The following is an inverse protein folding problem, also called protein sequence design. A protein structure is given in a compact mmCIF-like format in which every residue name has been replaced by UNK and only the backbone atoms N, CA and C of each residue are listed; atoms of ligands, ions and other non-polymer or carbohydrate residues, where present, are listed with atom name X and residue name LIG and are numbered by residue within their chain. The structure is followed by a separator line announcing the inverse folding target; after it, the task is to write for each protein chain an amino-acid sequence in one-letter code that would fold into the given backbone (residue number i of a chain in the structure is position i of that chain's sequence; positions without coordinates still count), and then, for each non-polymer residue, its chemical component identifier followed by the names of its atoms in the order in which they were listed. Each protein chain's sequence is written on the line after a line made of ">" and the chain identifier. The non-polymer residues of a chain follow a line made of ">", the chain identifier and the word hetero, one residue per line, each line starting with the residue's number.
data_IF_669342280778
#
_entry.id   IF_669342280778
#
_cell.length_a   1.000
_cell.length_b   1.000
_cell.length_c   1.000
_cell.angle_alpha   90.00
_cell.angle_beta   90.00
_cell.angle_gamma   90.00
#
_symmetry.space_group_name_H-M   'P 1'
#
loop_
_entity.id
_entity.type
_entity.pdbx_description
1 polymer ?
#
# COMPACT_ATOMS: atom_id res chain seq x y z
N UNK A 1 -4.96 -4.50 25.88
CA UNK A 1 -3.82 -5.00 25.59
C UNK A 1 -4.11 -5.07 24.34
N UNK A 2 -3.32 -4.84 23.58
CA UNK A 2 -2.79 -4.51 22.29
C UNK A 2 -3.06 -5.37 21.42
N UNK A 3 -4.30 -5.92 21.28
CA UNK A 3 -5.03 -6.83 20.13
C UNK A 3 -4.56 -6.03 18.52
N UNK A 4 -4.82 -4.61 18.18
CA UNK A 4 -4.49 -4.22 17.39
C UNK A 4 -3.33 -4.24 16.32
N UNK A 5 -2.15 -4.27 17.49
CA UNK A 5 -0.78 -4.62 16.87
C UNK A 5 -0.56 -6.50 16.64
N UNK A 6 -1.12 -6.90 17.47
CA UNK A 6 -0.93 -8.46 16.59
C UNK A 6 -1.86 -8.48 15.53
N UNK A 7 -3.10 -7.71 15.45
CA UNK A 7 -3.81 -8.27 14.04
C UNK A 7 -3.23 -7.14 12.58
N UNK A 8 -2.20 -6.11 12.92
CA UNK A 8 -1.94 -5.52 11.78
C UNK A 8 -0.39 -6.81 11.55
N UNK A 9 0.56 -7.04 12.87
CA UNK A 9 1.14 -8.19 12.51
C UNK A 9 0.32 -9.59 11.32
N UNK A 10 -0.73 -9.86 11.91
CA UNK A 10 -1.50 -10.79 10.95
C UNK A 10 -1.52 -10.47 9.62
N UNK A 11 -1.91 -9.11 9.92
CA UNK A 11 -2.09 -8.69 7.95
C UNK A 11 -0.59 -9.08 7.51
N UNK A 12 0.31 -8.36 8.38
CA UNK A 12 1.95 -8.70 7.47
C UNK A 12 1.86 -9.79 7.03
N UNK A 13 1.71 -11.04 8.02
CA UNK A 13 2.05 -12.41 8.26
C UNK A 13 1.10 -12.87 6.46
N UNK A 14 0.13 -12.42 6.02
CA UNK A 14 -1.16 -12.64 5.02
C UNK A 14 -0.26 -11.70 4.05
N UNK A 15 -0.02 -10.50 3.94
CA UNK A 15 0.75 -9.69 2.98
C UNK A 15 2.31 -10.32 2.65
N UNK A 16 2.79 -11.04 3.29
CA UNK A 16 3.97 -11.66 2.68
C UNK A 16 3.83 -13.23 2.00
N UNK A 17 2.24 -13.65 2.94
CA UNK A 17 2.39 -15.02 1.95
C UNK A 17 2.14 -14.67 -0.01
N UNK A 18 1.18 -13.78 0.06
CA UNK A 18 0.49 -13.07 -1.11
C UNK A 18 1.44 -12.83 -2.05
N UNK A 19 2.57 -11.74 -1.75
CA UNK A 19 4.00 -11.38 -1.90
C UNK A 19 4.52 -12.71 -2.47
N UNK A 20 4.79 -13.65 -1.70
CA UNK A 20 5.69 -14.15 -2.13
C UNK A 20 4.89 -15.56 -3.36
N UNK A 21 3.82 -16.01 -3.54
CA UNK A 21 2.97 -16.17 -4.83
C UNK A 21 3.13 -15.40 -5.62
N UNK A 22 3.18 -13.98 -5.55
CA UNK A 22 3.26 -12.76 -6.82
C UNK A 22 4.66 -13.36 -7.39
N UNK A 23 5.68 -13.43 -6.77
CA UNK A 23 7.25 -14.03 -6.98
C UNK A 23 7.36 -14.68 -7.33
N UNK A 24 6.60 -16.25 -7.33
CA UNK A 24 6.67 -17.12 -7.95
C UNK A 24 6.10 -17.07 -9.29
N UNK A 25 4.49 -16.22 -9.21
CA UNK A 25 4.07 -16.02 -10.56
C UNK A 25 4.71 -15.48 -11.82
N UNK A 26 5.64 -14.74 -11.03
CA UNK A 26 6.84 -13.67 -11.89
C UNK A 26 7.28 -14.41 -12.45
N UNK A 27 8.03 -15.19 -11.53
CA UNK A 27 9.45 -16.20 -12.07
C UNK A 27 8.92 -17.12 -13.13
N UNK A 28 7.93 -17.67 -12.81
CA UNK A 28 6.99 -18.66 -13.72
C UNK A 28 7.03 -17.60 -15.05
N UNK A 29 6.77 -16.50 -15.11
CA UNK A 29 6.49 -16.23 -16.29
C UNK A 29 7.48 -15.43 -17.03
N UNK A 30 8.43 -15.05 -15.93
CA UNK A 30 9.98 -14.62 -17.08
C UNK A 30 11.15 -15.66 -17.29
N UNK A 31 10.87 -17.03 -16.86
CA UNK A 31 11.21 -18.25 -17.78
C UNK A 31 10.41 -18.21 -19.12
N UNK A 32 9.33 -17.70 -18.94
CA UNK A 32 8.53 -17.98 -20.42
C UNK A 32 7.27 -19.08 -20.22
N UNK A 33 7.40 -19.16 -18.89
CA UNK A 33 6.13 -20.41 -18.34
C UNK A 33 5.10 -19.40 -18.54
N UNK A 34 3.55 -20.31 -18.33
CA UNK A 34 2.42 -19.42 -17.90
C UNK A 34 2.32 -19.20 -16.98
N UNK A 35 2.15 -18.25 -16.28
CA UNK A 35 2.00 -18.02 -15.35
C UNK A 35 0.16 -17.74 -14.93
N UNK A 36 -0.37 -18.29 -13.51
CA UNK A 36 -1.52 -17.91 -13.29
C UNK A 36 -2.27 -16.75 -12.95
N UNK A 37 -2.65 -16.01 -13.95
CA UNK A 37 -2.95 -14.25 -14.32
C UNK A 37 -4.13 -14.14 -13.35
N UNK A 38 -4.99 -15.10 -13.07
CA UNK A 38 -6.15 -15.04 -12.27
C UNK A 38 -6.22 -14.71 -10.99
N UNK A 39 -4.80 -15.92 -10.60
CA UNK A 39 -4.19 -15.78 -9.06
C UNK A 39 -3.56 -14.34 -8.80
N UNK A 40 -3.18 -13.75 -9.77
CA UNK A 40 -2.39 -12.37 -9.99
C UNK A 40 -3.13 -11.38 -9.90
N UNK A 41 -4.54 -11.37 -10.51
CA UNK A 41 -5.46 -10.64 -10.48
C UNK A 41 -6.11 -10.34 -8.91
N UNK A 42 -6.57 -12.02 -8.71
CA UNK A 42 -6.52 -11.72 -6.82
C UNK A 42 -5.79 -11.31 -6.07
N UNK A 43 -4.35 -11.57 -6.11
CA UNK A 43 -3.67 -11.20 -5.41
C UNK A 43 -3.32 -9.32 -5.07
N UNK A 44 -3.05 -8.59 -6.55
CA UNK A 44 -3.59 -7.66 -6.84
C UNK A 44 -4.48 -6.74 -6.60
N UNK A 45 -5.72 -7.63 -6.32
CA UNK A 45 -6.93 -6.63 -5.85
C UNK A 45 -7.16 -6.53 -4.87
N UNK A 46 -6.56 -8.06 -3.88
CA UNK A 46 -6.45 -7.78 -2.42
C UNK A 46 -5.87 -7.01 -1.94
N UNK A 47 -4.37 -6.94 -2.29
CA UNK A 47 -3.07 -5.60 -1.81
C UNK A 47 -3.50 -4.17 -2.19
N UNK A 48 -4.17 -3.84 -3.37
CA UNK A 48 -4.81 -2.47 -3.61
C UNK A 48 -5.69 -2.15 -2.83
N UNK A 49 -6.13 -2.71 -2.23
CA UNK A 49 -7.74 -2.27 -1.63
C UNK A 49 -7.56 -2.69 0.23
N UNK A 50 -7.26 -4.13 0.72
CA UNK A 50 -6.70 -3.99 1.66
C UNK A 50 -6.18 -3.39 2.92
N UNK A 51 -4.56 -3.04 2.30
CA UNK A 51 -3.70 -1.91 2.80
C UNK A 51 -4.38 -0.91 3.21
N UNK A 52 -4.93 -0.42 1.53
CA UNK A 52 -5.23 1.25 1.97
C UNK A 52 -6.72 1.77 2.50
N UNK A 53 -7.24 0.58 2.64
CA UNK A 53 -8.50 0.78 3.13
C UNK A 53 -9.13 0.57 4.69
N UNK A 54 -8.15 -0.58 5.51
CA UNK A 54 -8.51 -1.00 6.33
C UNK A 54 -7.03 -0.87 7.03
N UNK A 55 -5.62 -1.65 6.59
CA UNK A 55 -4.94 -1.90 7.30
C UNK A 55 -3.76 -0.21 7.49
N UNK A 56 -3.86 0.43 6.79
CA UNK A 56 -2.92 1.94 7.09
C UNK A 56 -3.88 2.80 7.67
N UNK A 57 -4.92 2.73 7.56
CA UNK A 57 -5.90 3.57 8.40
C UNK A 57 -6.24 3.27 9.85
N UNK A 58 -5.64 1.89 10.19
CA UNK A 58 -5.48 1.08 11.66
C UNK A 58 -3.87 2.08 12.15
N UNK A 59 -3.14 1.90 11.21
CA UNK A 59 -1.65 2.42 11.49
C UNK A 59 -1.71 4.13 11.84
N UNK A 60 -2.24 5.06 10.67
CA UNK A 60 -2.64 6.28 11.10
C UNK A 60 -3.06 6.61 12.70
N UNK A 61 -4.01 5.90 12.99
CA UNK A 61 -4.75 6.50 14.04
C UNK A 61 -3.68 6.10 14.87
N UNK A 62 -3.03 4.98 15.02
CA UNK A 62 -1.90 4.82 15.85
C UNK A 62 -0.57 6.09 15.89
N UNK A 63 -0.58 6.39 14.81
CA UNK A 63 0.72 7.20 14.70
C UNK A 63 0.49 8.41 14.69
N UNK A 64 -1.16 9.37 14.89
CA UNK A 64 -1.38 10.48 15.49
C UNK A 64 -1.23 10.05 17.32
N UNK A 65 -1.77 8.76 17.91
CA UNK A 65 -1.24 9.14 19.36
C UNK A 65 -0.41 8.92 19.57
N UNK A 66 0.79 7.96 19.00
CA UNK A 66 2.17 7.90 19.65
C UNK A 66 2.44 9.56 18.89
N UNK A 67 2.01 10.52 18.04
CA UNK A 67 2.54 11.72 18.13
C UNK A 67 2.52 12.49 19.02
N UNK A 68 1.02 12.47 19.84
CA UNK A 68 0.19 12.91 20.69
C UNK A 68 1.65 12.65 22.45
N UNK A 69 2.06 11.99 22.29
CA UNK A 69 3.10 11.09 23.76
C UNK A 69 4.43 11.35 23.11
N UNK A 70 4.62 11.24 22.12
CA UNK A 70 6.29 11.02 21.89
C UNK A 70 6.22 12.13 20.14
N UNK A 71 6.15 12.96 20.62
CA UNK A 71 6.66 13.88 19.60
C UNK A 71 7.81 13.40 18.51
N UNK A 72 9.35 13.35 19.05
CA UNK A 72 10.02 12.95 18.49
C UNK A 72 10.30 11.67 17.61
N UNK A 73 8.61 10.64 17.41
CA UNK A 73 8.54 10.14 16.39
C UNK A 73 8.26 10.72 15.09
N UNK A 74 8.27 11.95 15.17
CA UNK A 74 8.04 12.77 14.13
C UNK A 74 8.22 12.09 12.94
N UNK A 75 9.45 11.96 12.43
CA UNK A 75 10.77 11.63 11.47
C UNK A 75 9.99 10.33 10.99
N UNK A 76 9.96 9.45 12.02
CA UNK A 76 9.70 7.57 11.53
C UNK A 76 8.35 7.97 11.15
N UNK A 77 7.34 8.93 11.45
CA UNK A 77 5.89 8.55 11.09
C UNK A 77 5.81 9.51 9.46
N UNK A 78 6.77 10.33 9.54
CA UNK A 78 6.85 11.07 8.26
C UNK A 78 6.82 10.40 6.73
N UNK A 79 8.02 9.39 7.42
CA UNK A 79 8.16 8.30 6.21
C UNK A 79 7.66 7.24 6.16
N UNK A 80 6.92 6.84 6.78
CA UNK A 80 6.40 5.56 6.95
C UNK A 80 4.53 6.25 5.51
N UNK A 81 4.21 7.07 6.31
CA UNK A 81 3.40 8.12 5.94
C UNK A 81 3.51 8.13 4.46
N UNK A 82 4.58 8.30 4.16
CA UNK A 82 5.15 8.76 2.27
C UNK A 82 5.12 7.22 1.65
N UNK A 83 5.85 6.49 2.25
CA UNK A 83 5.67 4.78 2.01
C UNK A 83 3.84 4.63 1.69
N UNK A 84 2.99 4.67 2.31
CA UNK A 84 1.84 4.77 1.93
C UNK A 84 1.54 5.40 1.00
N UNK A 85 1.87 6.59 0.87
CA UNK A 85 1.27 7.25 -0.94
C UNK A 85 2.18 6.68 -1.73
N UNK A 86 3.58 6.04 -1.66
CA UNK A 86 3.95 5.85 -3.16
C UNK A 86 3.57 4.04 -2.93
N UNK A 87 3.09 3.14 -2.19
CA UNK A 87 2.80 1.89 -2.53
C UNK A 87 1.17 2.18 -3.28
N UNK A 88 0.64 3.04 -3.01
CA UNK A 88 -1.10 3.58 -3.52
C UNK A 88 -0.71 3.24 -4.75
N UNK A 89 0.13 4.52 -4.92
CA UNK A 89 0.25 4.74 -6.33
C UNK A 89 1.27 3.34 -7.39
N UNK A 90 2.15 2.42 -6.79
CA UNK A 90 2.64 1.63 -7.33
C UNK A 90 1.67 0.44 -7.72
N UNK A 91 1.11 0.02 -6.49
CA UNK A 91 0.17 -1.06 -6.66
C UNK A 91 -1.54 -0.61 -7.69
N UNK A 92 -1.71 0.59 -7.67
CA UNK A 92 -2.74 1.43 -8.97
C UNK A 92 -2.16 0.61 -10.01
N UNK A 93 -0.20 1.61 -10.40
CA UNK A 93 -0.32 1.08 -11.85
C UNK A 93 -0.10 -0.88 -12.21
N UNK A 94 0.01 -1.39 -11.40
CA UNK A 94 0.16 -2.65 -11.41
C UNK A 94 -1.26 -3.24 -11.60
N UNK A 95 -2.33 -2.79 -10.62
CA UNK A 95 -3.62 -3.34 -11.19
C UNK A 95 -3.71 -2.98 -12.48
N UNK A 96 -3.36 -1.97 -13.01
CA UNK A 96 -3.78 -1.30 -14.67
C UNK A 96 -3.14 -1.99 -15.47
N UNK A 97 -1.89 -2.45 -15.25
CA UNK A 97 -0.79 -3.32 -15.89
C UNK A 97 -1.96 -4.92 -16.39
N UNK A 98 -1.82 -5.47 -15.17
CA UNK A 98 -2.35 -7.00 -14.98
C UNK A 98 -3.87 -6.91 -16.03
N UNK A 99 -4.71 -5.47 -15.82
CA UNK A 99 -5.86 -5.97 -16.57
C UNK A 99 -5.73 -5.25 -17.62
N UNK A 100 -4.63 -4.58 -18.40
CA UNK A 100 -4.43 -4.50 -19.89
C UNK A 100 -3.69 -6.11 -20.66
N UNK A 101 -2.62 -6.66 -19.23
CA UNK A 101 -2.96 -8.35 -20.31
C UNK A 101 -3.97 -8.86 -20.17
N UNK A 102 -4.73 -8.88 -19.53
CA UNK A 102 -5.88 -9.43 -19.16
C UNK A 102 -6.70 -9.18 -20.21
N UNK A 103 -6.78 -8.31 -21.68
CA UNK A 103 -7.35 -7.76 -22.38
C UNK A 103 -6.26 -7.72 -23.74
N UNK A 104 -5.54 -8.98 -24.07
CA UNK A 104 -4.43 -8.97 -24.83
C UNK A 104 -3.78 -8.19 -25.51
N UNK A 105 -3.72 -6.79 -24.43
CA UNK A 105 -2.40 -5.66 -24.68
C UNK A 105 -1.19 -6.00 -24.37
N UNK A 106 -0.63 -5.51 -25.10
CA UNK A 106 0.66 -6.19 -25.49
C UNK A 106 1.47 -4.83 -24.04
N UNK A 107 2.52 -5.46 -23.28
CA UNK A 107 3.12 -4.41 -22.44
C UNK A 107 4.46 -4.82 -22.38
N UNK A 108 5.89 -4.32 -22.30
CA UNK A 108 7.11 -4.19 -22.67
C UNK A 108 7.30 -5.36 -21.11
N UNK A 109 7.54 -6.94 -21.61
CA UNK A 109 8.15 -7.91 -20.25
C UNK A 109 8.80 -6.96 -19.42
N UNK A 110 10.01 -6.73 -19.45
CA UNK A 110 11.39 -6.09 -18.47
C UNK A 110 10.30 -4.81 -17.67
N UNK A 111 9.62 -4.17 -18.60
CA UNK A 111 8.93 -3.14 -17.72
C UNK A 111 7.97 -3.32 -16.44
N UNK A 112 6.97 -4.66 -16.68
CA UNK A 112 6.35 -5.14 -15.91
C UNK A 112 6.69 -5.87 -14.71
N UNK A 113 7.63 -6.65 -15.16
CA UNK A 113 8.26 -7.25 -14.51
C UNK A 113 9.35 -6.36 -13.63
N UNK A 114 9.70 -5.66 -14.17
CA UNK A 114 10.50 -4.41 -12.54
C UNK A 114 9.39 -3.38 -11.89
N UNK A 115 7.90 -3.76 -12.69
CA UNK A 115 6.42 -3.18 -11.53
C UNK A 115 6.70 -3.96 -10.85
N UNK A 116 6.34 -4.94 -10.74
CA UNK A 116 6.08 -6.50 -9.74
C UNK A 116 7.43 -6.71 -8.72
N UNK A 117 8.43 -6.26 -9.17
CA UNK A 117 9.74 -6.38 -8.35
C UNK A 117 9.85 -5.43 -7.36
N UNK A 118 9.26 -4.08 -7.80
CA UNK A 118 9.29 -2.99 -7.56
C UNK A 118 8.53 -2.77 -6.02
N UNK A 119 7.33 -3.40 -6.67
CA UNK A 119 6.14 -3.38 -5.48
C UNK A 119 6.35 -4.09 -4.27
N UNK A 120 6.97 -5.48 -4.79
CA UNK A 120 6.84 -6.55 -3.64
C UNK A 120 8.10 -5.95 -2.46
N UNK A 121 9.46 -5.29 -3.32
CA UNK A 121 10.47 -5.04 -2.58
C UNK A 121 9.98 -3.45 -1.64
N UNK A 122 9.29 -3.12 -2.19
CA UNK A 122 8.65 -1.55 -1.27
C UNK A 122 8.01 -2.06 -0.60
N UNK A 123 7.26 -2.47 -0.44
CA UNK A 123 6.23 -3.24 0.49
C UNK A 123 6.68 -4.34 1.02
N UNK A 124 7.47 -4.98 1.87
CA UNK A 124 8.36 -5.57 2.31
C UNK A 124 9.03 -4.71 3.23
N UNK A 125 10.21 -3.48 2.52
CA UNK A 125 10.56 -2.81 3.48
C UNK A 125 10.02 -1.54 4.30
N UNK A 126 8.63 -1.27 3.57
CA UNK A 126 7.70 -0.87 4.68
C UNK A 126 6.99 -1.45 5.90
N UNK A 127 6.49 -2.36 5.45
CA UNK A 127 6.04 -3.45 6.50
C UNK A 127 7.38 -3.87 7.85
N UNK A 128 8.97 -4.11 7.44
CA UNK A 128 9.67 -4.00 8.24
C UNK A 128 9.76 -3.07 9.24
N UNK A 129 10.11 -2.08 8.48
CA UNK A 129 10.40 -0.75 9.33
C UNK A 129 9.52 -0.47 10.09
N UNK A 130 8.01 -0.99 10.10
CA UNK A 130 7.01 -0.52 10.89
C UNK A 130 6.79 -1.60 12.27
N UNK A 131 7.42 -2.69 11.62
CA UNK A 131 8.01 -4.60 12.89
C UNK A 131 8.83 -3.93 13.60
N UNK A 132 10.02 -3.65 12.61
CA UNK A 132 11.23 -3.12 13.82
C UNK A 132 11.23 -1.96 13.88
N UNK A 133 10.65 -0.44 14.03
CA UNK A 133 11.10 0.52 14.38
C UNK A 133 9.72 1.05 15.13
N UNK A 134 8.40 0.90 14.52
CA UNK A 134 7.34 1.78 14.95
C UNK A 134 6.23 0.61 15.78
N UNK A 135 6.05 -0.33 15.59
CA UNK A 135 5.21 -1.07 16.69
C UNK A 135 6.30 -1.48 18.32
N UNK A 136 7.37 -1.41 18.07
CA UNK A 136 7.85 -1.55 19.56
C UNK A 136 7.65 0.26 20.35
N UNK A 137 7.88 1.11 19.81
CA UNK A 137 7.60 2.34 20.35
C UNK A 137 6.20 2.78 20.94
N UNK A 138 5.34 1.98 20.36
CA UNK A 138 3.98 2.25 20.16
C UNK A 138 3.69 1.56 21.81
N UNK A 139 4.26 -0.21 21.49
CA UNK A 139 3.99 -0.40 22.48
C UNK A 139 5.18 -0.08 23.83
N UNK A 140 5.65 0.59 23.82
CA UNK A 140 6.83 1.40 24.76
C UNK A 140 5.78 1.99 25.46
N UNK A 141 5.30 3.20 24.49
CA UNK A 141 4.75 4.55 24.61
C UNK A 141 3.20 4.85 25.40
N UNK A 142 2.10 3.77 24.70
CA UNK A 142 1.08 4.29 24.26
C UNK A 142 0.62 2.87 25.70
N UNK A 143 -0.49 3.84 26.73
CA UNK A 143 -0.96 3.30 27.27
C UNK A 143 -2.47 2.59 27.18
N UNK A 144 -3.18 1.55 28.50
CA UNK A 144 -4.06 1.17 28.50
C UNK A 144 -5.39 2.02 27.96
N UNK A 145 -5.34 2.96 28.40
CA UNK A 145 -6.78 4.35 27.67
C UNK A 145 -6.17 4.21 25.95
N UNK A 146 -5.19 4.53 25.58
CA UNK A 146 -5.03 4.79 24.16
C UNK A 146 -5.76 3.83 23.04
N UNK A 147 -5.53 1.87 23.81
CA UNK A 147 -5.59 0.87 22.98
C UNK A 147 -7.16 0.65 22.78
N UNK A 148 -7.60 0.65 23.89
CA UNK A 148 -9.51 0.88 24.48
C UNK A 148 -10.23 1.66 23.12
N UNK A 149 -9.62 3.01 23.32
CA UNK A 149 -10.74 3.60 22.18
C UNK A 149 -10.35 3.61 20.81
N UNK A 150 -9.27 2.37 20.29
CA UNK A 150 -8.49 1.95 19.52
C UNK A 150 -9.91 0.33 18.69
N UNK A 151 -9.78 -0.15 19.30
CA UNK A 151 -10.70 -1.34 19.15
C UNK A 151 -12.45 -1.38 19.43
N UNK A 152 -12.49 -0.28 19.59
CA UNK A 152 -13.89 0.12 19.61
C UNK A 152 -14.53 1.07 18.29
N UNK A 153 -13.56 1.78 17.66
CA UNK A 153 -13.80 3.07 16.76
C UNK A 153 -13.78 1.63 15.65
N UNK A 154 -12.86 0.68 15.53
CA UNK A 154 -12.56 -0.01 14.13
C UNK A 154 -13.63 -0.67 14.30
N UNK A 155 -14.28 -1.75 14.90
CA UNK A 155 -15.34 -2.72 14.45
C UNK A 155 -16.48 -1.62 14.07
N UNK A 156 -16.78 -0.34 14.11
CA UNK A 156 -17.74 0.37 14.26
C UNK A 156 -17.46 1.16 12.33
N UNK A 157 -16.06 1.68 12.38
CA UNK A 157 -15.36 1.92 10.87
C UNK A 157 -15.72 0.39 9.57
N UNK A 158 -15.11 -0.56 10.27
CA UNK A 158 -14.87 -1.56 9.19
C UNK A 158 -16.07 -2.26 8.61
N UNK A 159 -17.34 -2.45 9.28
CA UNK A 159 -18.83 -2.34 8.60
C UNK A 159 -19.11 -1.53 8.05
N UNK A 160 -19.14 0.26 7.87
CA UNK A 160 -19.63 1.22 7.79
C UNK A 160 -18.70 1.81 5.94
N UNK A 161 -17.48 1.07 6.14
CA UNK A 161 -16.71 0.99 5.01
C UNK A 161 -16.53 -0.37 4.21
N UNK A 162 -17.25 -0.98 4.38
CA UNK A 162 -17.58 -2.23 3.52
C UNK A 162 -18.90 -2.44 3.20
N UNK A 163 -19.80 -1.82 3.53
CA UNK A 163 -21.45 -1.15 3.17
C UNK A 163 -21.15 -0.59 2.47
N UNK A 164 -20.44 0.57 2.60
CA UNK A 164 -20.95 1.70 1.42
C UNK A 164 -20.09 1.17 0.26
N UNK A 165 -18.78 0.47 0.58
CA UNK A 165 -18.34 0.11 -0.98
C UNK A 165 -19.01 -1.01 -1.60
N UNK A 166 -20.20 -1.80 -0.97
CA UNK A 166 -21.22 -3.09 -2.20
C UNK A 166 -22.29 -2.03 -2.59
N UNK A 167 -22.38 -0.29 -1.96
CA UNK A 167 -23.05 0.38 -2.57
C UNK A 167 -22.64 1.38 -3.46
N UNK A 168 -21.17 1.83 -3.90
CA UNK A 168 -20.46 2.55 -4.47
C UNK A 168 -20.04 4.04 -3.96
N UNK A 169 -19.81 4.14 -2.67
CA UNK A 169 -20.25 5.38 -1.85
C UNK A 169 -19.05 5.12 -1.58
N UNK A 170 -18.48 6.58 -1.90
CA UNK A 170 -17.36 6.66 -0.64
C UNK A 170 -16.96 7.22 0.78
N UNK A 171 -16.40 6.76 1.62
CA UNK A 171 -16.89 6.80 2.85
C UNK A 171 -15.86 7.79 3.28
N UNK A 172 -16.36 8.52 4.26
CA UNK A 172 -15.22 9.92 5.08
C UNK A 172 -15.46 9.57 6.66
N UNK A 173 -14.67 9.23 7.68
CA UNK A 173 -14.86 9.15 8.71
C UNK A 173 -13.78 10.33 9.82
N UNK A 174 -14.44 11.04 10.72
CA UNK A 174 -13.74 11.60 11.47
C UNK A 174 -13.14 10.86 12.83
N UNK A 175 -12.24 11.67 13.28
CA UNK A 175 -12.40 10.84 14.91
C UNK A 175 -13.72 11.07 15.64
N UNK A 176 -14.11 9.82 16.33
CA UNK A 176 -14.87 9.26 17.10
C UNK A 176 -16.70 9.42 16.27
N UNK A 177 -16.58 9.97 15.10
CA UNK A 177 -18.01 9.27 14.62
C UNK A 177 -17.77 9.30 13.37
N UNK A 178 -18.87 8.07 12.11
CA UNK A 178 -18.65 7.79 11.21
C UNK A 178 -20.32 8.49 10.95
N UNK A 179 -20.54 9.68 10.27
CA UNK A 179 -21.66 9.80 10.31
C UNK A 179 -22.09 9.91 8.47
N UNK A 180 -23.22 10.02 7.87
CA UNK A 180 -23.42 10.40 6.60
C UNK A 180 -22.88 11.80 6.20
N UNK A 181 -21.98 11.43 5.47
CA UNK A 181 -21.43 12.80 4.74
C UNK A 181 -22.71 13.61 4.36
N UNK A 182 -23.14 15.02 5.31
CA UNK A 182 -24.03 15.45 5.00
C UNK A 182 -23.27 16.79 4.21
N UNK A 183 -23.64 17.10 2.43
CA UNK A 183 -22.80 17.87 1.86
C UNK A 183 -21.85 18.99 2.27
N UNK A 184 -20.75 18.85 1.83
CA UNK A 184 -19.78 19.97 2.68
C UNK A 184 -18.62 19.68 3.18
N UNK A 185 -18.25 18.41 4.12
CA UNK A 185 -17.05 18.11 4.95
C UNK A 185 -16.15 17.47 4.07
N UNK A 186 -15.16 17.63 4.37
CA UNK A 186 -14.25 16.44 4.02
C UNK A 186 -13.11 16.39 5.41
N UNK A 187 -13.85 15.11 5.40
CA UNK A 187 -12.33 14.14 6.18
C UNK A 187 -11.29 14.31 5.25
N UNK A 188 -10.36 15.14 5.86
CA UNK A 188 -8.62 15.17 5.24
C UNK A 188 -8.07 13.39 5.47
N UNK A 189 -7.64 12.20 4.99
CA UNK A 189 -6.39 11.57 5.41
C UNK A 189 -5.40 12.29 6.13
N UNK A 190 -4.50 11.55 7.14
CA UNK A 190 -3.39 11.68 7.52
C UNK A 190 -2.25 12.54 6.81
N UNK A 191 -2.54 11.57 5.56
CA UNK A 191 -1.53 11.92 4.35
C UNK A 191 -1.93 13.46 4.00
N UNK A 192 -2.85 14.28 4.23
CA UNK A 192 -3.65 15.35 3.61
C UNK A 192 -3.74 16.76 4.60
N UNK A 193 -3.02 16.67 5.33
CA UNK A 193 -2.83 17.26 6.78
C UNK A 193 -1.45 17.44 7.52
N UNK A 194 -0.74 16.52 6.94
CA UNK A 194 0.43 16.45 7.10
C UNK A 194 1.68 17.29 6.48
N UNK A 195 1.76 18.66 7.29
CA UNK A 195 2.49 19.50 6.83
C UNK A 195 4.33 19.32 7.06
N UNK A 196 4.75 18.82 6.20
CA UNK A 196 5.74 17.92 6.01
C UNK A 196 7.01 18.48 6.84
N UNK A 197 7.49 17.86 7.94
CA UNK A 197 9.15 17.45 8.02
C UNK A 197 9.61 16.67 7.06
N UNK A 198 10.45 16.90 6.75
CA UNK A 198 10.83 16.61 5.30
C UNK A 198 11.69 14.96 5.77
N UNK A 199 11.49 14.07 4.73
CA UNK A 199 12.06 12.57 5.11
C UNK A 199 13.28 12.73 5.87
N UNK A 200 13.57 11.44 6.65
CA UNK A 200 14.55 11.00 7.20
C UNK A 200 16.01 10.99 6.55
N UNK A 201 15.39 10.85 5.60
CA UNK A 201 16.72 10.88 4.10
C UNK A 201 17.69 9.60 3.78
N UNK A 202 16.27 8.59 4.33
CA UNK A 202 16.40 7.48 3.97
C UNK A 202 17.20 7.11 2.21
N UNK A 203 18.41 6.46 2.29
CA UNK A 203 18.77 6.02 1.02
C UNK A 203 17.46 5.73 -0.34
N UNK A 204 17.11 6.32 -0.97
CA UNK A 204 16.27 5.94 -1.93
C UNK A 204 17.23 4.34 -2.54
N UNK A 205 16.72 3.23 -2.47
CA UNK A 205 17.46 2.41 -3.36
C UNK A 205 17.19 2.76 -4.53
N UNK A 206 18.27 3.10 -5.47
CA UNK A 206 18.70 3.54 -7.27
C UNK A 206 17.69 2.48 -7.61
N UNK A 207 16.41 2.55 -8.03
CA UNK A 207 15.71 1.94 -9.49
C UNK A 207 16.45 2.74 -10.78
N UNK A 208 16.47 1.62 -11.81
CA UNK A 208 17.51 1.94 -13.27
C UNK A 208 16.70 3.08 -13.82
N UNK A 209 17.34 4.21 -14.32
CA UNK A 209 17.06 4.81 -15.37
C UNK A 209 16.80 3.88 -16.56
N UNK A 210 16.13 3.77 -17.36
CA UNK A 210 15.90 3.05 -18.47
C UNK A 210 15.37 4.19 -19.22
N UNK A 211 16.68 4.61 -20.01
CA UNK A 211 16.73 5.26 -21.18
C UNK A 211 15.57 5.16 -21.93
N UNK A 212 14.96 5.20 -22.57
CA UNK A 212 14.14 5.35 -24.00
C UNK A 212 14.82 5.66 -24.84
N UNK A 213 15.99 4.29 -25.70
CA UNK A 213 16.27 5.32 -26.99
C UNK A 213 15.02 4.72 -28.22
N UNK A 214 14.84 5.29 -28.56
CA UNK A 214 13.58 5.20 -29.91
C UNK A 214 14.59 4.43 -30.87
N UNK A 215 13.67 3.60 -31.29
CA UNK A 215 13.34 2.48 -32.82
C UNK A 215 12.83 3.38 -33.57
N UNK A 216 13.31 4.04 -34.95
CA UNK A 216 12.77 4.15 -36.14
C UNK A 216 13.92 3.61 -37.44
N UNK A 217 13.24 3.46 -38.44
CA UNK A 217 13.41 3.40 -40.00
C UNK A 217 14.82 2.05 -39.93
N UNK A 218 14.24 0.87 -40.84
CA UNK A 218 13.65 0.44 -41.63
C UNK A 218 14.09 -0.40 -42.09
N UNK A 219 13.07 -1.45 -42.34
CA UNK A 219 13.24 -3.06 -43.34
C UNK A 219 12.35 -2.31 -45.07
N UNK A 220 13.13 -2.94 -45.80
CA UNK A 220 12.77 -3.15 -46.80
C UNK A 220 13.57 -2.44 -48.08
N UNK A 221 14.11 -2.63 -49.02
CA UNK A 221 13.56 -2.52 -50.17
C UNK A 221 15.11 -3.32 -51.26
N UNK A 222 15.06 -4.89 -51.42
CA UNK A 222 15.82 -6.01 -52.03
C UNK A 222 14.78 -5.73 -53.30
N UNK A 223 15.47 -6.13 -54.59
CA UNK A 223 15.41 -6.78 -56.23
C UNK A 223 15.14 -5.43 -57.45
N UNK A 224 15.89 -4.93 -57.88
CA UNK A 224 16.38 -5.61 -59.49
C UNK A 224 17.45 -4.71 -60.07
#
# INVERSE_FOLDING_TARGET
>A
MARIIDQLQMDHRNMRLLLGILEEQLDLYSAGSPPDFDLIEQIIDYTLHYPSLIHHPREDLLFRRLLARDPGSRPVIGDLIADHAELAKLVQRLAAAVHNIARDVELPREWFENLVRDYVAKTRQHMEAEERSLFPRLLATLDNSDWTNSTDWWHRAEIRCLAARSKGITCGCTAGSCRRASRGGTCRPLLDTWNGSAPSGRARSATGQYHVRGLHQGLDQGQA
#
